data_IF_796745289423
#
_entry.id   IF_796745289423
#
_cell.length_a   1.000
_cell.length_b   1.000
_cell.length_c   1.000
_cell.angle_alpha   90.00
_cell.angle_beta   90.00
_cell.angle_gamma   90.00
#
_symmetry.space_group_name_H-M   'P 1'
#
loop_
_entity.id
_entity.type
_entity.pdbx_description
1 polymer ?
#
# COMPACT_ATOMS: atom_id res chain seq x y z
N UNK A 1 32.80 25.21 -10.54
CA UNK A 1 32.65 24.66 -9.35
C UNK A 1 31.30 25.00 -8.88
N UNK A 2 30.00 23.77 -9.45
CA UNK A 2 28.78 23.38 -9.24
C UNK A 2 28.78 23.03 -7.83
N UNK A 3 28.30 23.86 -6.94
CA UNK A 3 27.82 23.21 -5.60
C UNK A 3 27.17 22.26 -5.95
N UNK A 4 27.45 20.98 -5.66
CA UNK A 4 26.54 19.89 -5.69
C UNK A 4 25.17 20.31 -4.54
N UNK A 5 23.73 20.71 -5.25
CA UNK A 5 22.56 20.91 -4.43
C UNK A 5 22.04 19.67 -3.84
N UNK A 6 22.71 18.50 -3.74
CA UNK A 6 21.64 17.15 -3.46
C UNK A 6 22.29 17.40 -1.68
N UNK A 7 23.54 17.94 -1.46
CA UNK A 7 23.88 18.16 -0.48
C UNK A 7 23.14 19.17 0.52
N UNK A 8 22.46 20.18 0.03
CA UNK A 8 21.56 21.06 0.71
C UNK A 8 19.92 20.65 0.63
N UNK A 9 19.71 20.02 0.36
CA UNK A 9 18.36 19.20 -0.20
C UNK A 9 17.62 18.59 1.09
N UNK A 10 16.56 18.79 1.62
CA UNK A 10 16.11 18.78 2.78
C UNK A 10 15.48 16.84 2.75
N UNK A 11 16.54 15.92 3.23
CA UNK A 11 16.98 14.49 2.82
C UNK A 11 15.72 13.94 3.62
N UNK A 12 15.24 14.73 4.66
CA UNK A 12 13.72 14.15 5.20
C UNK A 12 12.70 13.98 4.17
N UNK A 13 12.44 14.99 3.64
CA UNK A 13 11.57 15.47 2.84
C UNK A 13 11.26 14.24 1.52
N UNK A 14 12.68 14.27 1.06
CA UNK A 14 12.90 13.02 -0.03
C UNK A 14 12.70 11.32 0.52
N UNK A 15 13.33 11.06 1.75
CA UNK A 15 13.31 10.16 2.19
C UNK A 15 11.96 9.72 2.86
N UNK A 16 11.19 10.32 3.01
CA UNK A 16 9.34 10.75 3.08
C UNK A 16 8.35 10.46 1.93
N UNK A 17 9.02 10.58 0.70
CA UNK A 17 8.25 11.02 -0.44
C UNK A 17 7.24 9.97 -0.75
N UNK A 18 5.71 9.97 -0.72
CA UNK A 18 5.18 8.85 -1.06
C UNK A 18 4.96 7.44 0.22
N UNK A 19 5.49 8.05 1.88
CA UNK A 19 5.32 7.18 2.53
C UNK A 19 5.27 7.88 3.93
N UNK A 20 3.44 7.93 4.17
CA UNK A 20 3.82 8.57 5.45
C UNK A 20 3.58 7.65 6.58
N UNK A 21 3.93 6.43 6.81
CA UNK A 21 4.14 5.57 7.79
C UNK A 21 5.86 5.78 7.82
N UNK A 22 6.88 6.13 6.64
CA UNK A 22 8.15 6.12 7.19
C UNK A 22 8.40 7.52 7.82
N UNK A 23 7.74 8.52 7.48
CA UNK A 23 7.66 9.92 8.09
C UNK A 23 7.12 9.95 9.75
N UNK A 24 5.51 9.19 9.83
CA UNK A 24 5.81 8.86 10.85
C UNK A 24 6.81 7.91 12.04
N UNK A 25 7.26 7.22 11.43
CA UNK A 25 8.57 6.45 11.96
C UNK A 25 9.68 7.53 12.85
N UNK A 26 10.16 8.06 11.21
CA UNK A 26 11.08 9.22 11.65
C UNK A 26 11.04 10.46 13.03
N UNK A 27 9.40 10.62 12.84
CA UNK A 27 8.86 12.15 13.67
C UNK A 27 8.63 11.27 14.90
N UNK A 28 8.01 9.97 14.99
CA UNK A 28 7.85 9.28 16.56
C UNK A 28 9.43 9.18 16.98
N UNK A 29 10.19 8.94 16.48
CA UNK A 29 11.87 8.46 16.97
C UNK A 29 12.63 9.97 17.33
N UNK A 30 12.09 11.17 16.40
CA UNK A 30 12.81 12.66 16.93
C UNK A 30 11.58 12.95 18.10
N UNK A 31 10.68 13.03 18.26
CA UNK A 31 9.60 13.36 19.22
C UNK A 31 10.34 13.04 20.35
N UNK A 32 9.91 11.83 20.77
CA UNK A 32 10.45 10.60 21.66
C UNK A 32 12.23 11.24 22.42
N UNK A 33 12.87 11.44 21.29
CA UNK A 33 14.50 11.49 21.70
C UNK A 33 14.75 13.15 22.24
N UNK A 34 13.57 13.95 21.55
CA UNK A 34 13.57 15.55 21.90
C UNK A 34 13.54 15.46 23.37
N UNK A 35 12.03 14.88 23.78
CA UNK A 35 11.29 14.60 24.77
C UNK A 35 12.17 14.35 26.52
N UNK A 36 13.21 13.57 25.92
CA UNK A 36 14.49 13.16 26.93
C UNK A 36 15.21 13.80 27.51
N UNK A 37 15.76 14.95 26.33
CA UNK A 37 17.15 15.83 26.22
C UNK A 37 17.22 16.76 26.98
N UNK A 38 18.35 16.85 27.37
CA UNK A 38 18.63 18.10 28.50
C UNK A 38 17.87 18.98 27.84
N UNK A 39 17.57 20.18 29.18
CA UNK A 39 16.44 20.96 29.09
C UNK A 39 17.25 22.20 28.04
N UNK A 40 18.88 22.54 27.68
CA UNK A 40 19.14 23.16 26.67
C UNK A 40 18.95 22.93 25.02
N UNK A 41 18.70 21.71 24.99
CA UNK A 41 18.03 21.07 23.36
C UNK A 41 16.58 21.06 23.69
N UNK A 42 15.94 20.23 24.83
CA UNK A 42 14.18 20.51 24.81
C UNK A 42 13.83 21.56 24.79
N UNK A 43 13.83 22.77 25.53
CA UNK A 43 14.25 23.85 25.80
C UNK A 43 13.39 24.38 24.62
N UNK A 44 14.34 24.17 23.49
CA UNK A 44 14.26 24.78 21.99
C UNK A 44 13.72 24.13 20.81
N UNK A 45 14.23 22.90 20.81
CA UNK A 45 13.74 21.87 19.98
C UNK A 45 12.74 21.17 20.02
N UNK A 46 12.22 20.56 21.01
CA UNK A 46 10.98 20.30 21.70
C UNK A 46 10.00 21.02 21.44
N UNK A 47 9.84 21.77 22.08
CA UNK A 47 8.81 23.48 22.30
C UNK A 47 8.46 23.53 20.77
N UNK A 48 8.91 23.09 19.92
CA UNK A 48 8.62 23.62 18.53
C UNK A 48 8.24 22.53 17.72
N UNK A 49 9.24 21.66 17.98
CA UNK A 49 8.43 20.14 17.21
C UNK A 49 7.65 19.51 17.68
N UNK A 50 7.38 19.29 18.65
CA UNK A 50 6.37 18.54 19.23
C UNK A 50 4.81 19.00 18.90
N UNK A 51 4.43 20.32 18.96
CA UNK A 51 2.78 20.83 18.34
C UNK A 51 3.20 20.00 16.76
N UNK A 52 4.27 20.24 16.04
CA UNK A 52 3.70 19.59 14.48
C UNK A 52 4.10 18.35 14.42
N UNK A 53 4.51 17.35 15.43
CA UNK A 53 4.59 16.18 15.82
C UNK A 53 2.91 15.63 15.92
N UNK A 54 2.19 16.33 16.71
CA UNK A 54 0.94 16.15 17.29
C UNK A 54 -0.33 16.04 16.19
N UNK A 55 0.01 17.50 15.54
CA UNK A 55 -0.81 17.87 14.17
C UNK A 55 -0.93 16.68 13.60
N UNK A 56 0.74 16.21 12.63
CA UNK A 56 0.96 14.92 12.08
C UNK A 56 0.14 13.33 12.42
N UNK A 57 0.36 13.13 13.47
CA UNK A 57 -0.19 11.81 13.98
C UNK A 57 -1.52 11.84 14.07
N UNK A 58 -2.21 13.20 14.53
CA UNK A 58 -3.60 13.18 14.37
C UNK A 58 -4.61 12.92 12.74
N UNK A 59 -3.22 13.59 11.92
CA UNK A 59 -4.06 14.14 10.59
C UNK A 59 -3.97 12.37 9.94
N UNK A 60 -2.45 11.43 10.43
CA UNK A 60 -1.98 10.18 10.04
C UNK A 60 -3.60 9.67 10.63
N UNK A 61 -3.69 9.36 11.93
CA UNK A 61 -4.34 8.40 12.02
C UNK A 61 -5.87 9.07 11.84
N UNK A 62 -6.37 10.10 11.33
CA UNK A 62 -7.60 10.40 10.79
C UNK A 62 -7.91 9.89 9.31
N UNK A 63 -6.88 10.20 8.28
CA UNK A 63 -6.38 9.30 6.92
C UNK A 63 -6.82 8.11 6.80
N UNK A 64 -6.39 7.38 8.10
CA UNK A 64 -6.44 5.73 7.99
C UNK A 64 -7.25 5.50 8.59
N UNK A 65 -8.21 5.88 9.16
CA UNK A 65 -9.73 5.68 9.95
C UNK A 65 -10.18 6.39 8.51
N UNK A 66 -10.51 7.26 8.14
CA UNK A 66 -10.93 7.26 6.83
C UNK A 66 -10.95 6.08 5.52
N UNK A 67 -9.70 5.90 5.64
CA UNK A 67 -9.71 4.89 4.49
C UNK A 67 -10.47 3.47 5.03
N UNK A 68 -10.62 3.10 6.23
CA UNK A 68 -11.62 1.82 6.61
C UNK A 68 -12.96 2.47 6.46
N UNK A 69 -12.97 3.35 7.02
CA UNK A 69 -15.04 3.62 6.59
C UNK A 69 -15.32 3.45 5.54
N UNK A 70 -14.46 4.06 4.09
CA UNK A 70 -14.16 4.13 2.71
C UNK A 70 -14.66 2.75 2.17
N UNK A 71 -13.76 1.75 2.62
CA UNK A 71 -13.50 0.12 2.50
C UNK A 71 -15.23 -0.43 2.63
N UNK A 72 -15.38 0.28 4.17
CA UNK A 72 -16.88 -0.89 4.94
C UNK A 72 -17.82 -0.08 3.77
N UNK A 73 -18.00 1.22 3.81
CA UNK A 73 -18.77 1.82 2.58
C UNK A 73 -19.49 1.26 1.38
N UNK A 74 -17.94 0.79 0.80
CA UNK A 74 -17.99 0.39 -0.87
C UNK A 74 -18.27 -1.54 -0.19
N UNK A 75 -18.22 -2.17 0.84
CA UNK A 75 -18.31 -3.40 0.75
C UNK A 75 -20.07 -3.54 1.33
N UNK A 76 -20.49 -2.71 1.54
CA UNK A 76 -22.01 -2.12 1.86
C UNK A 76 -22.82 -1.99 0.78
N UNK A 77 -22.31 -0.95 -0.21
CA UNK A 77 -22.98 -1.27 -1.63
C UNK A 77 -23.14 -2.17 -2.52
N UNK A 78 -21.72 -2.88 -2.01
CA UNK A 78 -21.74 -4.14 -2.73
C UNK A 78 -23.50 -5.17 -2.55
N UNK A 79 -22.73 -5.12 -0.67
CA UNK A 79 -24.00 -5.87 -0.69
C UNK A 79 -25.83 -5.62 -0.94
N UNK A 80 -26.04 -4.15 -0.88
CA UNK A 80 -26.72 -4.08 -0.78
C UNK A 80 -27.38 -4.11 -2.22
N UNK A 81 -26.33 -4.01 -3.47
CA UNK A 81 -26.82 -4.60 -4.49
C UNK A 81 -27.44 -5.77 -4.68
N UNK A 82 -26.36 -7.27 -4.22
CA UNK A 82 -26.60 -8.45 -4.55
C UNK A 82 -28.19 -8.50 -3.92
N UNK A 83 -28.28 -7.62 -2.46
CA UNK A 83 -29.48 -8.02 -1.95
C UNK A 83 -31.02 -7.60 -2.92
N UNK A 84 -30.34 -6.70 -3.38
CA UNK A 84 -31.54 -5.95 -4.02
C UNK A 84 -31.91 -6.60 -5.47
N UNK A 85 -30.66 -7.25 -6.08
CA UNK A 85 -30.89 -8.58 -7.28
C UNK A 85 -31.27 -9.75 -7.09
N UNK A 86 -31.19 -9.66 -5.68
CA UNK A 86 -32.06 -11.06 -5.90
C UNK A 86 -33.98 -10.68 -6.03
N UNK A 87 -34.17 -9.65 -5.26
CA UNK A 87 -35.60 -9.27 -5.28
C UNK A 87 -36.88 -8.92 -6.61
N UNK A 88 -35.62 -8.70 -8.13
CA UNK A 88 -35.94 -8.64 -8.82
C UNK A 88 -36.37 -9.69 -9.91
N UNK A 89 -36.33 -11.07 -9.12
CA UNK A 89 -36.85 -12.15 -9.61
C UNK A 89 -38.20 -12.31 -9.39
N UNK A 90 -38.40 -11.82 -7.60
CA UNK A 90 -39.97 -12.08 -7.23
C UNK A 90 -40.93 -11.10 -7.75
N UNK A 91 -40.48 -9.64 -7.86
CA UNK A 91 -41.47 -8.31 -8.61
C UNK A 91 -41.37 -8.29 -10.05
N UNK A 92 -40.61 -9.53 -10.82
CA UNK A 92 -40.68 -9.78 -12.56
C UNK A 92 -41.84 -10.60 -12.29
N UNK A 93 -42.07 -11.63 -11.48
CA UNK A 93 -43.31 -12.26 -11.44
C UNK A 93 -44.48 -11.55 -10.52
N UNK A 94 -44.15 -11.35 -10.02
CA UNK A 94 -45.45 -10.28 -9.51
C UNK A 94 -46.16 -9.50 -10.39
N UNK A 95 -45.33 -8.55 -11.48
CA UNK A 95 -45.90 -7.74 -12.05
C UNK A 95 -46.24 -9.03 -13.53
N UNK A 96 -45.71 -10.18 -13.57
CA UNK A 96 -46.54 -10.79 -14.81
C UNK A 96 -47.54 -11.51 -14.39
N UNK A 97 -48.03 -11.78 -12.68
CA UNK A 97 -49.37 -11.89 -12.31
C UNK A 97 -50.18 -11.03 -12.66
N UNK A 98 -50.17 -9.90 -12.57
CA UNK A 98 -50.84 -8.68 -13.23
C UNK A 98 -51.06 -8.26 -14.91
N UNK A 99 -49.69 -8.31 -15.02
CA UNK A 99 -49.84 -8.12 -16.50
C UNK A 99 -48.71 -9.18 -16.90
N UNK A 100 -49.59 -10.04 -17.91
CA UNK A 100 -48.58 -11.22 -18.90
C UNK A 100 -47.17 -10.29 -19.54
N UNK A 101 -45.80 -11.24 -19.90
CA UNK A 101 -45.17 -10.85 -20.22
C UNK A 101 -45.67 -9.90 -21.81
N UNK A 102 -46.38 -10.78 -22.93
CA UNK A 102 -47.40 -10.66 -23.93
C UNK A 102 -47.73 -8.75 -23.90
N UNK A 103 -48.00 -8.61 -22.78
CA UNK A 103 -48.81 -7.38 -22.96
C UNK A 103 -48.06 -5.82 -22.95
N UNK A 104 -48.43 -4.69 -23.77
CA UNK A 104 -47.87 -3.45 -23.77
C UNK A 104 -47.50 -3.04 -22.40
N UNK A 105 -48.00 -3.49 -21.30
CA UNK A 105 -47.66 -2.83 -20.41
C UNK A 105 -46.62 -3.95 -19.13
N UNK A 106 -46.51 -4.79 -19.37
CA UNK A 106 -45.30 -5.55 -18.70
C UNK A 106 -44.35 -4.87 -19.43
N UNK A 107 -44.24 -4.93 -21.07
CA UNK A 107 -43.04 -4.13 -21.91
C UNK A 107 -42.69 -3.06 -21.23
N UNK A 108 -43.53 -1.87 -20.90
CA UNK A 108 -43.49 -0.85 -20.50
C UNK A 108 -42.90 -0.57 -19.23
N UNK A 109 -42.72 -1.22 -18.61
CA UNK A 109 -42.03 -1.38 -17.06
C UNK A 109 -41.01 -2.12 -17.29
N UNK A 110 -40.60 -3.29 -17.96
CA UNK A 110 -39.66 -4.10 -17.99
C UNK A 110 -38.95 -4.22 -19.69
N UNK A 111 -38.87 -2.64 -20.31
CA UNK A 111 -38.40 -2.37 -21.53
C UNK A 111 -37.17 -3.69 -22.24
N UNK A 112 -36.27 -3.95 -21.08
CA UNK A 112 -35.16 -4.62 -21.92
C UNK A 112 -35.07 -5.53 -20.84
N UNK A 113 -35.94 -6.22 -20.12
CA UNK A 113 -36.15 -7.51 -19.07
C UNK A 113 -34.99 -7.04 -17.90
N UNK A 114 -35.02 -8.18 -17.27
CA UNK A 114 -33.63 -8.07 -16.13
C UNK A 114 -32.44 -7.97 -16.37
N UNK A 115 -32.10 -6.91 -17.59
CA UNK A 115 -30.69 -7.16 -17.72
C UNK A 115 -29.99 -5.96 -17.31
N UNK A 116 -30.65 -4.97 -17.20
CA UNK A 116 -30.26 -3.64 -16.82
C UNK A 116 -29.61 -3.72 -15.19
N UNK A 117 -30.59 -4.37 -14.00
CA UNK A 117 -30.10 -4.38 -12.80
C UNK A 117 -28.68 -5.59 -12.82
N UNK A 118 -28.37 -6.74 -13.10
CA UNK A 118 -27.39 -7.25 -13.66
C UNK A 118 -25.77 -6.95 -14.28
N UNK A 119 -26.17 -6.04 -15.47
CA UNK A 119 -24.96 -5.85 -16.57
C UNK A 119 -24.96 -3.85 -16.37
N UNK A 120 -23.61 -3.83 -16.02
CA UNK A 120 -22.92 -2.19 -16.22
C UNK A 120 -22.57 -1.97 -14.84
N UNK A 121 -21.95 -0.92 -14.42
CA UNK A 121 -21.63 -0.23 -13.48
C UNK A 121 -22.37 -0.23 -12.11
N UNK A 122 -21.57 0.13 -10.93
CA UNK A 122 -22.70 0.40 -9.43
C UNK A 122 -23.87 1.16 -9.70
N UNK A 123 -23.52 2.65 -10.73
CA UNK A 123 -24.68 3.94 -10.80
C UNK A 123 -25.58 3.55 -11.82
N UNK A 124 -25.37 2.76 -12.36
CA UNK A 124 -26.39 2.05 -13.92
C UNK A 124 -27.22 1.32 -13.44
N UNK A 125 -27.09 0.00 -12.47
CA UNK A 125 -27.66 -0.70 -12.09
C UNK A 125 -28.89 0.14 -10.75
N UNK A 126 -27.93 0.89 -10.38
CA UNK A 126 -28.95 1.61 -9.26
C UNK A 126 -30.07 2.80 -9.96
N UNK A 127 -29.60 3.04 -11.09
CA UNK A 127 -30.62 4.20 -12.07
C UNK A 127 -31.47 2.44 -12.52
N UNK A 128 -31.38 1.68 -12.88
CA UNK A 128 -32.10 0.61 -13.13
C UNK A 128 -33.36 0.15 -12.39
N UNK A 129 -33.22 0.41 -10.80
CA UNK A 129 -34.29 0.58 -10.08
C UNK A 129 -35.23 2.26 -9.68
N UNK A 130 -34.55 3.09 -10.12
CA UNK A 130 -35.05 4.10 -10.59
C UNK A 130 -36.32 4.16 -11.45
N UNK A 131 -35.72 3.62 -12.67
CA UNK A 131 -36.37 3.77 -13.86
C UNK A 131 -37.22 2.47 -13.65
N UNK A 132 -37.09 1.53 -13.28
CA UNK A 132 -38.53 0.65 -12.58
C UNK A 132 -39.57 0.97 -11.44
N UNK A 133 -39.29 1.69 -10.66
CA UNK A 133 -40.00 2.69 -9.95
C UNK A 133 -40.68 3.89 -10.58
N UNK A 134 -40.25 4.57 -11.87
CA UNK A 134 -40.78 5.34 -12.74
C UNK A 134 -41.78 4.60 -13.78
N UNK A 135 -41.36 3.73 -13.95
CA UNK A 135 -42.04 2.54 -15.03
C UNK A 135 -43.06 2.15 -14.40
N UNK A 136 -43.14 1.76 -13.05
CA UNK A 136 -44.13 1.52 -12.34
C UNK A 136 -45.71 2.32 -12.75
N UNK A 137 -44.82 3.69 -11.70
CA UNK A 137 -45.70 5.01 -11.77
C UNK A 137 -46.57 4.78 -10.43
N UNK A 138 -47.84 5.08 -10.61
CA UNK A 138 -49.05 5.14 -9.83
C UNK A 138 -49.81 4.06 -10.08
N UNK A 139 -49.62 3.03 -10.74
CA UNK A 139 -50.16 1.69 -10.88
C UNK A 139 -51.01 1.28 -9.65
N UNK A 140 -52.16 1.08 -9.80
CA UNK A 140 -52.77 1.11 -8.46
C UNK A 140 -52.88 -0.97 -7.97
N UNK A 141 -52.55 -1.44 -9.50
CA UNK A 141 -52.50 -2.96 -9.09
C UNK A 141 -51.02 -3.19 -8.49
N UNK A 142 -50.14 -2.77 -8.86
CA UNK A 142 -48.35 -2.71 -8.47
C UNK A 142 -48.57 -1.82 -6.95
N UNK A 143 -48.91 -1.40 -6.13
CA UNK A 143 -48.51 -0.44 -5.38
C UNK A 143 -47.85 -0.94 -4.51
N UNK A 144 -47.81 -2.12 -3.95
CA UNK A 144 -46.71 -2.90 -2.98
C UNK A 144 -45.99 -3.06 -3.73
N UNK A 145 -45.58 -3.55 -4.95
CA UNK A 145 -44.73 -3.89 -6.19
C UNK A 145 -43.63 -2.59 -5.76
N UNK A 146 -44.22 -1.36 -6.35
CA UNK A 146 -43.54 -0.60 -6.04
C UNK A 146 -42.80 -0.07 -4.82
N UNK A 147 -43.40 -0.09 -3.94
CA UNK A 147 -43.36 0.36 -2.22
C UNK A 147 -42.29 -0.07 -2.09
N UNK A 148 -41.98 -1.67 -2.59
CA UNK A 148 -40.67 -2.60 -2.56
C UNK A 148 -39.72 -1.76 -3.29
N UNK A 149 -39.59 -1.36 -4.62
CA UNK A 149 -38.69 -0.90 -5.15
C UNK A 149 -38.45 0.87 -5.25
N UNK A 150 -39.50 1.45 -4.31
CA UNK A 150 -38.56 2.40 -4.24
C UNK A 150 -37.71 2.43 -2.71
N UNK A 151 -38.46 1.32 -1.69
CA UNK A 151 -37.75 1.39 -0.73
C UNK A 151 -36.47 0.87 -1.06
N UNK A 152 -36.39 0.11 -2.00
CA UNK A 152 -34.79 -0.18 -1.89
C UNK A 152 -34.12 0.51 -2.70
N UNK A 153 -34.54 1.52 -4.12
CA UNK A 153 -33.69 2.21 -4.32
C UNK A 153 -32.90 3.44 -3.90
N UNK A 154 -33.97 3.54 -2.24
CA UNK A 154 -33.43 4.53 -1.64
C UNK A 154 -32.29 4.38 -0.66
N UNK A 155 -32.18 2.72 -0.38
CA UNK A 155 -31.49 2.24 0.17
C UNK A 155 -30.31 2.43 -0.84
N UNK A 156 -30.02 1.76 -1.61
CA UNK A 156 -29.44 1.72 -2.74
C UNK A 156 -28.16 2.86 -2.86
N UNK A 157 -29.25 3.87 -2.76
CA UNK A 157 -28.93 5.35 -3.08
C UNK A 157 -28.43 5.98 -2.48
N UNK A 158 -28.72 5.97 -1.05
CA UNK A 158 -27.78 6.19 0.47
C UNK A 158 -27.23 5.24 1.05
N UNK A 159 -26.77 4.53 0.19
CA UNK A 159 -25.20 3.54 0.35
C UNK A 159 -23.95 3.84 -0.66
N UNK A 160 -24.38 4.43 -1.68
CA UNK A 160 -23.98 5.24 -2.98
C UNK A 160 -23.69 6.51 -2.17
N UNK A 161 -24.44 7.48 -1.90
CA UNK A 161 -23.96 8.76 -1.07
C UNK A 161 -22.91 8.07 0.09
N UNK A 162 -23.18 7.75 0.52
CA UNK A 162 -22.43 7.38 1.70
C UNK A 162 -20.81 6.91 1.71
N UNK A 163 -21.24 6.09 0.75
CA UNK A 163 -19.47 5.68 0.04
C UNK A 163 -18.80 6.99 -0.98
N UNK A 164 -19.57 7.51 -1.33
CA UNK A 164 -19.12 8.67 -2.16
C UNK A 164 -18.28 9.69 -1.27
N UNK A 165 -19.58 10.18 -0.19
CA UNK A 165 -18.74 11.15 1.04
C UNK A 165 -17.29 10.32 1.92
N UNK A 166 -17.46 9.04 1.95
CA UNK A 166 -16.24 8.47 2.65
C UNK A 166 -14.82 8.45 1.44
N UNK A 167 -15.23 8.42 0.21
CA UNK A 167 -13.82 8.82 -0.70
C UNK A 167 -13.67 9.96 -0.54
N UNK A 168 -14.34 11.13 -0.81
CA UNK A 168 -14.29 12.60 -0.23
C UNK A 168 -13.53 12.56 0.69
N UNK A 169 -13.88 11.82 2.08
CA UNK A 169 -13.06 11.85 2.97
C UNK A 169 -11.89 11.74 3.26
N UNK A 170 -11.73 10.57 2.82
CA UNK A 170 -10.19 10.17 2.56
C UNK A 170 -8.92 10.93 1.41
N UNK A 171 -9.85 11.41 0.60
CA UNK A 171 -9.28 12.62 -0.56
C UNK A 171 -8.41 13.91 0.08
N UNK A 172 -9.34 14.63 1.16
CA UNK A 172 -8.99 15.46 1.92
C UNK A 172 -8.14 14.86 2.86
N UNK A 173 -8.45 14.16 3.33
CA UNK A 173 -7.58 13.92 4.32
C UNK A 173 -6.17 13.39 4.41
N UNK A 174 -6.08 12.94 2.88
CA UNK A 174 -4.76 12.96 2.36
C UNK A 174 -4.15 14.14 2.11
N UNK A 175 -4.65 15.42 1.79
CA UNK A 175 -4.17 16.23 1.41
C UNK A 175 -3.66 17.11 2.69
N UNK A 176 -4.57 16.68 4.02
CA UNK A 176 -4.32 17.33 5.19
C UNK A 176 -3.24 16.57 5.77
N UNK A 177 -3.02 15.38 5.82
CA UNK A 177 -1.81 14.33 6.34
C UNK A 177 -0.30 14.59 5.01
N UNK A 178 -0.90 14.95 3.84
CA UNK A 178 1.32 15.83 3.29
C UNK A 178 0.86 17.09 3.89
N UNK A 179 0.06 17.82 3.99
CA UNK A 179 0.31 19.55 4.41
C UNK A 179 1.24 19.00 5.90
N UNK A 180 0.82 18.21 6.96
CA UNK A 180 1.60 18.22 7.96
C UNK A 180 2.92 17.49 7.57
N UNK A 181 3.20 16.50 7.26
CA UNK A 181 4.16 15.68 6.53
C UNK A 181 5.04 16.75 6.52
N UNK A 182 4.83 17.67 5.23
CA UNK A 182 5.94 18.61 4.82
C UNK A 182 6.28 19.70 5.57
N UNK A 183 5.33 19.81 6.62
CA UNK A 183 5.83 20.82 7.84
C UNK A 183 6.97 20.09 8.96
N UNK A 184 6.40 18.79 9.71
CA UNK A 184 7.02 18.16 9.99
C UNK A 184 8.55 17.80 9.71
N UNK A 185 8.68 17.14 8.33
CA UNK A 185 10.10 16.84 7.94
C UNK A 185 10.65 18.00 7.51
N UNK A 186 9.75 19.05 7.37
CA UNK A 186 11.05 20.65 6.85
C UNK A 186 11.22 21.32 8.56
N UNK A 187 10.94 20.76 9.64
CA UNK A 187 11.36 20.96 11.15
C UNK A 187 12.19 20.58 11.46
N UNK A 188 11.79 18.67 11.34
CA UNK A 188 13.15 17.79 11.99
C UNK A 188 14.84 18.24 10.85
N UNK A 189 14.38 18.78 9.77
CA UNK A 189 15.21 19.51 8.99
C UNK A 189 16.13 20.27 9.27
N UNK A 190 15.79 21.56 9.86
CA UNK A 190 15.98 22.80 10.60
C UNK A 190 16.18 22.09 12.15
N UNK A 191 15.79 21.23 12.74
CA UNK A 191 15.98 20.94 14.17
C UNK A 191 17.78 19.73 13.97
N UNK A 192 18.15 19.21 12.69
CA UNK A 192 19.01 18.63 12.42
C UNK A 192 20.10 19.19 11.85
N UNK A 193 20.13 20.82 11.58
CA UNK A 193 20.57 21.74 11.18
C UNK A 193 21.00 22.71 12.36
N UNK A 194 20.16 22.37 13.40
CA UNK A 194 20.87 23.38 14.80
C UNK A 194 21.74 22.33 15.29
N UNK A 195 21.38 21.27 15.25
CA UNK A 195 22.09 19.84 15.92
C UNK A 195 23.60 20.14 15.51
N UNK A 196 23.67 20.10 14.47
CA UNK A 196 24.79 19.94 13.66
C UNK A 196 25.93 21.98 13.97
N UNK A 197 24.82 22.73 14.31
CA UNK A 197 25.74 23.65 14.22
C UNK A 197 26.37 23.94 15.65
N UNK A 198 25.52 23.71 16.39
CA UNK A 198 25.46 23.87 18.41
C UNK A 198 26.59 22.72 19.03
N UNK A 199 26.48 21.77 18.02
CA UNK A 199 27.42 20.50 18.52
C UNK A 199 28.86 20.08 17.36
N UNK A 200 29.27 20.89 16.52
CA UNK A 200 29.98 20.59 15.61
C UNK A 200 31.00 19.56 16.06
N UNK A 201 31.76 19.65 17.42
CA UNK A 201 33.35 18.51 17.22
C UNK A 201 32.41 17.31 18.13
N UNK A 202 30.99 17.10 18.03
CA UNK A 202 30.73 15.79 18.36
C UNK A 202 29.36 15.29 18.01
N UNK A 203 29.25 15.84 16.56
CA UNK A 203 28.01 16.29 15.95
C UNK A 203 27.14 14.86 15.13
N UNK A 204 28.03 13.55 15.03
CA UNK A 204 27.92 12.35 14.41
C UNK A 204 27.09 11.94 15.55
N UNK A 205 27.76 11.97 17.22
CA UNK A 205 26.92 11.06 18.18
C UNK A 205 25.59 11.86 18.50
N UNK A 206 25.48 12.89 18.74
CA UNK A 206 24.85 14.12 18.86
C UNK A 206 23.14 14.00 18.01
N UNK A 207 23.84 14.32 16.48
CA UNK A 207 22.44 13.52 15.49
C UNK A 207 22.06 12.60 15.39
N UNK A 208 22.84 11.37 15.69
CA UNK A 208 22.23 9.80 15.84
C UNK A 208 21.68 9.49 17.14
N UNK A 209 22.06 10.36 17.84
CA UNK A 209 20.95 10.24 19.31
C UNK A 209 19.33 10.98 18.85
N UNK A 210 19.07 11.78 18.18
CA UNK A 210 17.73 12.77 17.89
C UNK A 210 17.80 11.86 16.47
N UNK A 211 18.21 11.86 15.74
CA UNK A 211 17.87 11.91 14.59
C UNK A 211 17.87 9.64 13.71
N UNK A 212 16.41 9.27 13.41
CA UNK A 212 16.82 7.94 13.13
C UNK A 212 17.45 7.89 12.01
N UNK A 213 19.06 7.74 11.99
CA UNK A 213 19.58 7.83 10.73
C UNK A 213 19.61 6.65 9.51
N UNK A 214 19.29 5.41 10.63
CA UNK A 214 19.09 4.06 9.65
C UNK A 214 17.16 4.06 8.80
N UNK A 215 16.57 4.56 9.86
CA UNK A 215 15.13 5.01 9.04
C UNK A 215 15.23 5.92 7.62
N UNK A 216 16.27 6.92 8.25
CA UNK A 216 16.42 8.24 6.85
C UNK A 216 17.34 7.44 5.66
N UNK A 217 18.38 6.66 6.00
CA UNK A 217 18.72 5.99 4.87
C UNK A 217 18.00 5.76 3.63
N UNK A 218 18.24 5.53 2.54
CA UNK A 218 17.34 5.21 1.52
C UNK A 218 17.47 3.80 1.45
N UNK A 219 16.27 2.91 0.79
CA UNK A 219 15.64 1.52 1.04
C UNK A 219 17.21 1.47 0.25
N UNK A 220 17.59 0.12 1.09
CA UNK A 220 19.04 -0.42 0.36
C UNK A 220 17.53 -1.13 -0.87
N UNK A 221 18.74 -1.10 -2.09
CA UNK A 221 17.77 -2.21 -3.11
C UNK A 221 17.45 -3.40 -2.32
N UNK A 222 16.32 -3.44 -2.30
CA UNK A 222 16.03 -5.22 -2.03
C UNK A 222 15.68 -6.02 -3.19
N UNK A 223 15.25 -5.65 -3.92
CA UNK A 223 15.14 -6.43 -5.78
C UNK A 223 16.32 -6.01 -6.25
N UNK A 224 16.95 -7.50 -6.70
CA UNK A 224 18.10 -7.37 -7.66
C UNK A 224 17.73 -8.74 -8.57
N UNK A 225 18.33 -8.03 -9.91
CA UNK A 225 17.89 -8.56 -10.81
C UNK A 225 19.06 -9.39 -11.85
N UNK A 226 19.43 -10.50 -12.27
CA UNK A 226 20.79 -10.91 -13.36
C UNK A 226 20.37 -11.88 -14.24
N UNK A 227 20.91 -11.58 -15.27
CA UNK A 227 21.30 -12.77 -15.97
C UNK A 227 22.68 -13.78 -16.09
N UNK A 228 22.90 -14.51 -16.28
CA UNK A 228 23.69 -15.75 -16.11
C UNK A 228 24.03 -16.48 -17.17
N UNK A 229 24.78 -15.82 -17.82
CA UNK A 229 25.45 -16.96 -19.05
C UNK A 229 25.58 -18.79 -18.50
N UNK A 230 25.28 -19.03 -19.49
CA UNK A 230 25.79 -20.77 -19.05
C UNK A 230 26.97 -20.92 -18.81
N UNK A 231 27.17 -21.97 -17.36
CA UNK A 231 28.35 -21.50 -16.58
C UNK A 231 28.98 -20.65 -15.95
N UNK A 232 28.34 -19.39 -16.22
CA UNK A 232 28.72 -18.27 -15.15
C UNK A 232 28.33 -18.12 -14.03
N UNK A 233 29.60 -17.58 -13.50
CA UNK A 233 29.36 -17.98 -11.55
C UNK A 233 29.58 -16.17 -11.38
N UNK A 234 29.09 -15.33 -10.49
CA UNK A 234 28.44 -14.15 -10.62
C UNK A 234 27.93 -13.60 -9.11
N UNK A 235 28.47 -12.86 -8.36
CA UNK A 235 28.02 -11.90 -6.90
C UNK A 235 26.67 -11.09 -7.61
N UNK A 236 25.75 -11.82 -7.24
CA UNK A 236 24.47 -11.08 -7.41
C UNK A 236 23.88 -10.29 -6.80
N UNK A 237 24.42 -10.26 -5.60
CA UNK A 237 24.06 -9.44 -4.67
C UNK A 237 24.98 -9.32 -3.17
N UNK A 238 25.55 -7.57 -3.32
CA UNK A 238 26.43 -7.54 -2.06
C UNK A 238 26.10 -6.82 -1.30
N UNK A 239 25.71 -7.38 0.21
CA UNK A 239 24.98 -6.78 1.53
C UNK A 239 25.65 -7.24 3.01
N UNK A 240 26.02 -6.40 3.77
CA UNK A 240 25.65 -7.40 4.75
C UNK A 240 24.63 -7.82 5.29
N UNK A 241 24.23 -8.79 5.36
CA UNK A 241 23.36 -9.77 6.36
C UNK A 241 23.08 -9.60 7.75
N UNK A 242 21.95 -9.38 8.08
CA UNK A 242 21.42 -9.60 9.20
C UNK A 242 20.65 -10.94 9.73
N UNK A 243 20.78 -11.16 11.51
CA UNK A 243 19.82 -12.08 11.36
C UNK A 243 17.87 -12.58 11.23
N UNK A 244 17.64 -11.45 10.49
CA UNK A 244 16.38 -10.94 10.55
C UNK A 244 15.78 -11.12 9.03
N UNK A 245 17.11 -10.62 7.93
CA UNK A 245 16.80 -10.54 6.89
C UNK A 245 15.88 -12.22 6.12
N UNK A 246 15.68 -12.12 5.70
CA UNK A 246 14.95 -13.33 4.00
C UNK A 246 15.03 -13.10 2.95
N UNK A 247 15.61 -13.98 2.07
CA UNK A 247 15.80 -14.25 1.16
C UNK A 247 14.54 -14.69 -0.12
N UNK A 248 14.31 -13.98 -0.85
CA UNK A 248 13.21 -14.79 -1.98
C UNK A 248 13.86 -14.90 -3.21
N UNK A 249 14.34 -15.66 -3.29
CA UNK A 249 14.93 -16.70 -4.69
C UNK A 249 13.76 -16.76 -5.36
N UNK A 250 13.92 -16.31 -6.63
CA UNK A 250 13.51 -16.73 -8.18
C UNK A 250 14.27 -16.96 -9.19
N UNK A 251 14.41 -18.61 -9.66
CA UNK A 251 14.95 -18.84 -11.15
C UNK A 251 13.94 -18.77 -12.45
N UNK A 252 14.32 -17.84 -13.41
CA UNK A 252 13.10 -17.85 -14.53
C UNK A 252 14.25 -18.76 -15.46
N UNK A 253 13.54 -20.06 -16.23
CA UNK A 253 14.43 -21.11 -16.87
C UNK A 253 14.97 -21.82 -16.05
N UNK A 254 15.59 -22.98 -16.72
CA UNK A 254 15.96 -24.25 -16.53
C UNK A 254 17.19 -24.40 -15.48
N UNK A 255 17.21 -24.90 -14.23
CA UNK A 255 17.98 -25.35 -13.01
C UNK A 255 19.30 -26.32 -13.85
N UNK A 256 19.98 -26.60 -13.03
CA UNK A 256 20.16 -26.12 -11.65
C UNK A 256 21.44 -25.10 -11.52
N UNK A 257 20.53 -23.99 -10.92
CA UNK A 257 21.27 -23.23 -10.52
C UNK A 257 21.51 -23.25 -9.02
N UNK A 258 22.59 -22.67 -8.16
CA UNK A 258 23.17 -22.98 -6.98
C UNK A 258 23.56 -21.77 -6.45
N UNK A 259 23.15 -21.55 -5.54
CA UNK A 259 23.67 -19.54 -4.26
C UNK A 259 24.01 -19.77 -3.62
N UNK A 260 25.48 -19.21 -3.04
CA UNK A 260 26.22 -19.02 -1.96
C UNK A 260 26.26 -18.23 -1.48
N UNK A 261 26.13 -18.08 -0.18
CA UNK A 261 26.57 -16.54 0.65
C UNK A 261 28.26 -16.81 0.48
N UNK A 262 28.94 -15.71 0.45
CA UNK A 262 30.52 -15.93 -0.05
C UNK A 262 31.44 -14.96 0.37
N UNK A 263 32.54 -14.95 0.90
CA UNK A 263 33.28 -13.76 1.42
C UNK A 263 33.66 -12.64 0.39
N UNK A 264 34.03 -13.36 -0.70
CA UNK A 264 34.47 -12.73 -1.81
C UNK A 264 33.40 -13.01 -2.47
N UNK A 265 34.01 -11.63 -4.28
CA UNK A 265 32.29 -11.54 -4.67
C UNK A 265 32.80 -12.74 -6.07
N UNK A 266 31.59 -13.56 -6.21
CA UNK A 266 31.96 -14.68 -6.78
C UNK A 266 32.39 -15.65 -6.47
N UNK A 267 32.84 -15.85 -4.95
CA UNK A 267 33.39 -16.88 -4.26
C UNK A 267 32.52 -17.96 -4.03
N UNK A 268 32.67 -19.39 -3.57
CA UNK A 268 31.73 -20.64 -3.60
C UNK A 268 32.40 -20.98 -1.90
N UNK A 269 32.89 -20.15 -1.80
CA UNK A 269 33.93 -20.59 -0.23
C UNK A 269 32.98 -21.35 0.96
N UNK A 270 31.24 -21.16 0.59
CA UNK A 270 30.49 -21.47 2.02
C UNK A 270 29.85 -23.04 0.97
N UNK A 271 28.79 -23.39 1.64
CA UNK A 271 28.04 -24.93 1.65
C UNK A 271 26.81 -23.77 0.98
N UNK A 272 25.75 -24.20 -0.20
CA UNK A 272 25.11 -23.85 -0.74
C UNK A 272 24.30 -23.46 0.04
N UNK A 273 23.70 -22.27 0.36
CA UNK A 273 22.43 -21.87 0.91
C UNK A 273 20.94 -22.32 0.16
N UNK A 274 21.58 -22.73 -0.70
CA UNK A 274 20.00 -22.87 -1.62
C UNK A 274 20.41 -23.64 -3.22
N UNK A 275 19.76 -24.99 -3.81
CA UNK A 275 20.16 -25.24 -5.20
C UNK A 275 18.64 -25.47 -5.52
N UNK A 276 18.75 -24.53 -7.15
CA UNK A 276 17.30 -24.57 -8.00
C UNK A 276 17.36 -25.74 -8.90
N UNK A 277 16.38 -26.72 -8.38
CA UNK A 277 16.32 -27.80 -9.26
C UNK A 277 14.90 -27.85 -10.21
N UNK A 278 14.41 -26.86 -10.17
CA UNK A 278 12.74 -26.46 -10.77
C UNK A 278 12.76 -25.42 -11.87
N UNK A 279 12.22 -25.32 -13.00
CA UNK A 279 11.57 -24.21 -13.61
C UNK A 279 10.86 -23.28 -12.80
N UNK A 280 11.00 -22.19 -12.90
CA UNK A 280 10.32 -21.04 -11.88
C UNK A 280 9.97 -21.19 -10.67
N UNK A 281 11.04 -21.64 -10.07
CA UNK A 281 10.85 -22.07 -8.58
C UNK A 281 10.76 -21.01 -7.63
N UNK A 282 10.14 -20.51 -6.42
CA UNK A 282 10.47 -19.54 -5.90
C UNK A 282 10.48 -20.18 -4.45
N UNK A 283 11.46 -19.89 -3.74
CA UNK A 283 12.00 -20.15 -2.38
C UNK A 283 11.88 -18.68 -1.73
N UNK A 284 11.96 -18.87 -0.30
CA UNK A 284 12.06 -18.63 0.53
C UNK A 284 13.20 -19.07 1.46
N UNK A 285 14.68 -18.23 1.47
CA UNK A 285 15.61 -18.38 2.91
C UNK A 285 15.54 -17.68 4.04
N UNK A 286 15.41 -18.12 5.08
CA UNK A 286 14.76 -17.53 6.48
C UNK A 286 16.42 -17.88 7.04
N UNK A 287 16.36 -16.98 8.00
CA UNK A 287 17.67 -16.83 9.31
C UNK A 287 18.35 -18.34 9.07
N UNK A 288 17.69 -18.85 9.29
CA UNK A 288 18.20 -20.66 9.78
C UNK A 288 18.22 -21.72 8.55
N UNK A 289 18.35 -21.12 7.05
CA UNK A 289 19.05 -21.33 6.00
C UNK A 289 20.35 -20.23 5.64
N UNK A 290 20.44 -19.28 6.35
CA UNK A 290 21.92 -18.14 6.12
C UNK A 290 22.48 -18.75 7.13
N UNK A 291 22.99 -19.63 6.62
CA UNK A 291 24.76 -19.42 7.53
C UNK A 291 25.20 -18.93 7.30
N UNK A 292 26.65 -18.23 8.27
CA UNK A 292 27.50 -17.14 8.00
C UNK A 292 27.76 -15.49 7.80
N UNK A 293 26.19 -15.57 7.78
CA UNK A 293 25.21 -13.86 8.09
C UNK A 293 26.09 -13.19 8.86
N UNK A 294 26.86 -12.00 8.81
CA UNK A 294 27.43 -11.20 8.95
C UNK A 294 28.85 -10.96 8.94
N UNK A 295 29.63 -12.40 8.62
CA UNK A 295 30.92 -12.30 7.93
C UNK A 295 31.18 -12.76 6.42
N UNK A 296 30.27 -13.27 5.65
CA UNK A 296 29.97 -13.56 4.26
C UNK A 296 29.09 -12.36 3.69
N UNK A 297 29.45 -11.68 2.71
CA UNK A 297 28.56 -10.01 2.51
C UNK A 297 28.06 -10.31 0.69
N UNK A 298 28.31 -11.17 0.01
CA UNK A 298 28.36 -11.74 -1.09
C UNK A 298 27.06 -12.89 -1.60
N UNK A 299 26.14 -13.12 -1.94
CA UNK A 299 25.16 -13.91 -2.40
C UNK A 299 25.70 -14.12 -3.84
N UNK A 300 26.37 -15.34 -4.50
CA UNK A 300 27.22 -15.73 -5.63
C UNK A 300 25.68 -16.85 -5.84
N UNK A 301 25.71 -16.61 -7.41
CA UNK A 301 24.97 -17.43 -7.97
C UNK A 301 25.73 -17.95 -9.40
N UNK A 302 25.53 -19.65 -9.16
CA UNK A 302 26.58 -20.40 -10.15
C UNK A 302 25.25 -21.34 -11.42
N UNK A 303 25.38 -20.44 -12.39
CA UNK A 303 24.62 -21.36 -13.91
C UNK A 303 24.92 -22.43 -13.98
N UNK A 304 24.78 -23.78 -13.17
CA UNK A 304 24.82 -25.05 -13.84
C UNK A 304 24.30 -25.82 -15.08
N UNK A 305 23.12 -24.95 -15.34
CA UNK A 305 22.07 -25.10 -16.71
C UNK A 305 22.76 -25.41 -18.01
N UNK A 306 21.94 -26.18 -18.86
CA UNK A 306 22.60 -25.80 -20.05
C UNK A 306 21.84 -24.37 -21.25
N UNK A 307 21.56 -23.54 -20.36
CA UNK A 307 20.68 -22.39 -20.92
C UNK A 307 20.77 -21.34 -20.00
N UNK A 308 20.85 -19.85 -20.84
CA UNK A 308 21.11 -18.85 -20.41
C UNK A 308 19.92 -18.81 -18.89
N UNK A 309 19.93 -18.13 -17.81
CA UNK A 309 19.14 -18.16 -17.25
C UNK A 309 19.28 -16.50 -16.12
N UNK A 310 18.08 -16.14 -15.98
CA UNK A 310 17.50 -15.08 -15.27
C UNK A 310 17.26 -14.90 -13.53
N UNK A 311 17.69 -14.58 -12.94
CA UNK A 311 17.66 -14.82 -11.65
C UNK A 311 16.59 -13.31 -11.17
N UNK A 312 15.96 -13.53 -9.72
CA UNK A 312 15.40 -12.29 -9.41
C UNK A 312 15.91 -12.93 -7.40
N UNK A 313 16.74 -11.67 -7.05
CA UNK A 313 16.80 -12.06 -5.30
C UNK A 313 16.32 -10.54 -4.51
N UNK A 314 14.98 -10.92 -3.96
CA UNK A 314 14.27 -10.00 -3.07
C UNK A 314 14.83 -10.10 -1.54
N UNK A 315 15.08 -9.28 -0.72
CA UNK A 315 15.71 -9.12 0.54
C UNK A 315 14.63 -8.49 1.31
N UNK A 316 14.19 -9.22 2.15
CA UNK A 316 12.98 -8.69 2.82
C UNK A 316 13.04 -8.76 4.40
#
# INVERSE_FOLDING_TARGET
>A
MELPWKYVENQFMIATNKSYKKALKLSNYHDSALATAPAAISGILYMRYHPLHMDFVLKYNQWVSAGGSQEGQTLNVKQQLKLARLKIADWDVAIQVVYPKTTPRYKAIFPNGRKPFNKGGVDANINAFDILSMNIGADPALTTVKAEVDATYLLLDTARDNQEGAKASVTQGSGNVETARIAIMSMQYRDAMWLLDNYYDTREAVTATYIDLQTLRDKQQTIFNATLAIGETKAVLTRTFVADDELRLKVDGEGPVVFYLASTPGGTDSSPVYRNTNQDEKVVINQFGISNYGTHRYLTAVNNSGVETHILVEVV
#
